data_IF_425284040719
#
_entry.id   IF_425284040719
#
_cell.length_a   1.000
_cell.length_b   1.000
_cell.length_c   1.000
_cell.angle_alpha   90.00
_cell.angle_beta   90.00
_cell.angle_gamma   90.00
#
_symmetry.space_group_name_H-M   'P 1'
#
loop_
_entity.id
_entity.type
_entity.pdbx_description
1 polymer ?
#
# COMPACT_ATOMS: atom_id res chain seq x y z
N UNK A 1 -36.35 -59.28 27.65
CA UNK A 1 -35.55 -58.92 26.27
C UNK A 1 -35.22 -57.29 25.77
N UNK A 2 -34.55 -56.46 25.91
CA UNK A 2 -34.44 -55.06 25.65
C UNK A 2 -34.52 -54.86 23.89
N UNK A 3 -34.36 -53.46 24.24
CA UNK A 3 -34.12 -52.90 22.96
C UNK A 3 -35.34 -52.60 21.76
N UNK A 4 -35.45 -51.25 21.29
CA UNK A 4 -34.53 -49.89 20.94
C UNK A 4 -35.40 -48.81 20.63
N UNK A 5 -35.80 -48.22 21.52
CA UNK A 5 -36.25 -46.72 20.99
C UNK A 5 -35.47 -45.67 20.25
N UNK A 6 -35.49 -45.35 18.81
CA UNK A 6 -34.82 -44.28 18.03
C UNK A 6 -35.37 -43.20 18.34
N UNK A 7 -34.21 -42.41 18.99
CA UNK A 7 -34.30 -41.27 19.56
C UNK A 7 -33.95 -40.76 17.88
N UNK A 8 -34.81 -39.57 17.45
CA UNK A 8 -34.24 -39.15 16.07
C UNK A 8 -34.19 -37.66 16.67
N UNK A 9 -32.61 -37.24 16.88
CA UNK A 9 -32.28 -36.15 16.90
C UNK A 9 -32.51 -34.80 15.97
N UNK A 10 -33.50 -33.96 16.15
CA UNK A 10 -33.64 -33.49 15.07
C UNK A 10 -32.74 -32.19 15.49
N UNK A 11 -31.58 -31.75 14.25
CA UNK A 11 -30.89 -30.46 15.45
C UNK A 11 -30.83 -29.08 14.47
N UNK A 12 -31.91 -28.80 15.04
CA UNK A 12 -32.47 -27.35 14.41
C UNK A 12 -31.29 -26.22 14.63
N UNK A 13 -30.24 -26.06 13.22
CA UNK A 13 -29.04 -24.85 13.09
C UNK A 13 -29.65 -23.73 12.98
N UNK A 14 -29.90 -23.35 14.58
CA UNK A 14 -29.71 -22.13 15.20
C UNK A 14 -29.02 -21.13 14.10
N UNK A 15 -29.63 -20.10 12.57
CA UNK A 15 -29.34 -19.30 12.17
C UNK A 15 -29.13 -17.85 12.88
N UNK A 16 -28.05 -17.72 13.20
CA UNK A 16 -28.02 -16.49 14.55
C UNK A 16 -28.03 -15.47 13.30
N UNK A 17 -28.86 -14.70 12.65
CA UNK A 17 -29.35 -13.20 12.17
C UNK A 17 -28.40 -12.08 13.16
N UNK A 18 -27.42 -11.71 12.40
CA UNK A 18 -26.86 -10.59 13.02
C UNK A 18 -27.68 -9.24 12.17
N UNK A 19 -28.31 -8.88 13.15
CA UNK A 19 -29.59 -7.55 13.05
C UNK A 19 -28.45 -6.71 13.36
N UNK A 20 -28.19 -6.49 12.39
CA UNK A 20 -27.38 -5.26 12.16
C UNK A 20 -28.34 -3.91 12.42
N UNK A 21 -28.56 -3.14 14.04
CA UNK A 21 -28.97 -2.10 14.03
C UNK A 21 -28.57 -0.85 13.38
N UNK A 22 -29.02 -0.20 12.12
CA UNK A 22 -28.97 1.26 11.96
C UNK A 22 -29.18 2.27 12.72
N UNK A 23 -28.76 2.30 14.24
CA UNK A 23 -28.51 3.37 15.06
C UNK A 23 -27.55 4.43 14.60
N UNK A 24 -28.26 5.43 13.87
CA UNK A 24 -27.89 6.54 12.86
C UNK A 24 -27.51 7.69 14.04
N UNK A 25 -25.86 6.85 14.93
CA UNK A 25 -25.57 7.79 15.71
C UNK A 25 -25.02 9.51 14.70
N UNK A 26 -25.35 10.66 15.40
CA UNK A 26 -24.97 11.21 15.06
C UNK A 26 -23.51 11.40 15.28
N UNK A 27 -22.88 11.80 14.27
CA UNK A 27 -21.72 12.00 13.51
C UNK A 27 -20.85 13.18 15.10
N UNK A 28 -19.80 12.55 15.74
CA UNK A 28 -19.33 13.03 16.86
C UNK A 28 -18.79 14.27 16.33
N UNK A 29 -18.17 15.48 16.59
CA UNK A 29 -17.73 16.30 15.92
C UNK A 29 -16.32 15.77 15.97
N UNK A 30 -15.60 16.18 15.15
CA UNK A 30 -13.97 15.82 14.78
C UNK A 30 -13.05 16.39 16.34
N UNK A 31 -12.43 15.66 16.70
CA UNK A 31 -11.99 16.69 18.06
C UNK A 31 -10.64 17.82 17.64
N UNK A 32 -10.29 17.93 16.62
CA UNK A 32 -10.01 18.77 15.68
C UNK A 32 -10.28 18.71 14.30
N UNK A 33 -11.34 20.08 13.91
CA UNK A 33 -11.93 20.58 12.88
C UNK A 33 -10.37 21.53 11.53
N UNK A 34 -10.64 21.17 10.47
CA UNK A 34 -9.59 21.49 9.91
C UNK A 34 -10.24 22.36 8.35
N UNK A 35 -9.82 23.66 8.10
CA UNK A 35 -10.23 24.08 6.78
C UNK A 35 -9.22 24.44 6.15
N UNK A 36 -8.62 24.09 4.68
CA UNK A 36 -7.93 25.00 3.24
C UNK A 36 -8.20 25.13 3.13
N UNK A 37 -7.41 26.69 2.89
CA UNK A 37 -8.09 27.82 2.37
C UNK A 37 -6.72 28.63 1.18
N UNK A 38 -6.85 28.82 0.09
CA UNK A 38 -5.19 29.37 -0.76
C UNK A 38 -3.77 28.82 0.02
N UNK A 39 -3.44 27.49 0.06
CA UNK A 39 -2.62 27.43 0.63
C UNK A 39 -2.26 27.47 1.79
N UNK A 40 -3.29 27.91 3.09
CA UNK A 40 -3.74 27.62 4.03
C UNK A 40 -4.19 26.88 4.96
N UNK A 41 -3.56 25.90 6.06
CA UNK A 41 -4.74 25.18 6.81
C UNK A 41 -4.54 26.80 8.30
N UNK A 42 -6.31 26.23 8.29
CA UNK A 42 -6.83 26.30 9.50
C UNK A 42 -6.84 25.50 10.66
N UNK A 43 -6.50 25.35 11.82
CA UNK A 43 -6.55 24.25 13.00
C UNK A 43 -7.76 24.70 13.58
N UNK A 44 -8.86 24.28 14.10
CA UNK A 44 -9.80 24.52 15.19
C UNK A 44 -9.51 23.18 16.08
N UNK A 45 -9.12 23.30 17.66
CA UNK A 45 -9.06 22.44 18.70
C UNK A 45 -10.43 22.49 19.23
N UNK A 46 -11.16 21.43 19.57
CA UNK A 46 -12.26 22.14 19.93
C UNK A 46 -12.41 21.16 21.53
N UNK A 47 -11.36 20.58 21.66
CA UNK A 47 -11.11 19.83 23.27
C UNK A 47 -10.87 21.64 23.90
N UNK A 48 -11.30 21.60 25.39
CA UNK A 48 -10.64 22.97 25.72
C UNK A 48 -9.59 22.42 26.67
N UNK A 49 -8.48 23.24 26.72
CA UNK A 49 -7.59 23.69 27.31
C UNK A 49 -6.99 24.87 28.04
N UNK A 50 -6.04 25.03 28.46
CA UNK A 50 -5.59 26.24 29.12
C UNK A 50 -4.11 27.00 28.42
N UNK A 51 -3.58 25.55 27.71
CA UNK A 51 -2.42 26.03 26.63
C UNK A 51 -2.52 24.76 25.75
N UNK A 52 -2.02 25.06 24.41
CA UNK A 52 -2.02 24.80 23.30
C UNK A 52 -0.76 24.20 22.86
N UNK A 53 0.07 23.24 22.51
CA UNK A 53 1.51 23.41 21.40
C UNK A 53 0.81 22.62 19.96
N UNK A 54 1.53 23.86 19.41
CA UNK A 54 1.82 22.63 18.00
C UNK A 54 2.78 22.31 17.75
N UNK A 55 3.41 21.28 17.19
CA UNK A 55 4.70 21.27 16.10
C UNK A 55 4.45 20.82 15.00
N UNK A 56 4.88 21.13 14.31
CA UNK A 56 5.74 20.04 12.89
C UNK A 56 6.79 19.83 12.30
N UNK A 57 7.39 18.66 12.00
CA UNK A 57 8.69 18.19 11.61
C UNK A 57 9.63 18.35 12.98
N UNK A 58 9.26 18.22 13.99
CA UNK A 58 9.53 18.20 16.01
C UNK A 58 10.15 19.78 16.33
N UNK A 59 9.69 20.34 15.27
CA UNK A 59 9.72 22.23 15.75
C UNK A 59 8.25 22.64 16.34
N UNK A 60 8.50 23.58 17.25
CA UNK A 60 7.36 24.09 18.38
C UNK A 60 6.61 25.31 17.27
N UNK A 61 5.53 25.63 16.59
CA UNK A 61 5.39 26.56 15.94
C UNK A 61 4.43 27.09 16.35
N UNK A 62 4.13 26.71 17.31
CA UNK A 62 2.88 27.85 18.53
C UNK A 62 2.31 26.93 19.56
N UNK A 63 2.76 27.89 20.46
CA UNK A 63 2.46 27.68 22.19
C UNK A 63 2.05 29.12 22.67
N UNK A 64 0.27 28.55 23.13
CA UNK A 64 -0.25 29.87 23.56
C UNK A 64 -2.07 29.62 23.89
N UNK A 65 -3.03 30.43 24.61
CA UNK A 65 -3.82 29.89 24.74
C UNK A 65 -4.91 30.16 24.03
N UNK A 66 -4.82 30.29 22.84
CA UNK A 66 -5.76 30.35 21.69
C UNK A 66 -5.78 28.63 20.94
N UNK A 67 -7.02 28.19 21.32
CA UNK A 67 -7.21 26.95 19.91
C UNK A 67 -7.81 27.14 18.75
N UNK A 68 -6.98 27.87 17.99
CA UNK A 68 -7.05 28.04 16.60
C UNK A 68 -5.59 28.69 16.31
N UNK A 69 -5.25 27.62 15.10
CA UNK A 69 -3.19 27.79 14.74
C UNK A 69 -3.51 27.76 13.05
N UNK A 70 -2.96 28.78 12.66
CA UNK A 70 -3.15 29.04 11.12
C UNK A 70 -1.76 28.53 10.48
N UNK A 71 -1.50 27.71 9.44
CA UNK A 71 -0.06 27.70 8.96
C UNK A 71 -0.13 27.64 7.26
N UNK A 72 1.14 27.83 6.35
CA UNK A 72 0.89 27.85 5.34
C UNK A 72 1.31 26.29 5.02
N UNK A 73 0.98 25.39 3.79
CA UNK A 73 0.94 24.51 3.28
C UNK A 73 2.06 24.32 2.57
N UNK A 74 3.17 23.84 2.89
CA UNK A 74 4.77 23.61 1.87
C UNK A 74 4.79 22.26 1.68
N UNK A 75 3.84 20.96 2.12
CA UNK A 75 4.27 19.70 1.32
C UNK A 75 3.03 19.25 0.92
N UNK A 76 3.02 18.27 0.09
CA UNK A 76 2.11 17.26 -0.08
C UNK A 76 1.19 17.04 0.58
N UNK A 77 1.32 16.12 1.90
CA UNK A 77 0.49 16.35 3.06
C UNK A 77 1.59 16.99 4.08
N UNK A 78 1.02 17.63 4.74
CA UNK A 78 1.33 18.01 6.44
C UNK A 78 1.14 17.44 7.47
N UNK A 79 1.97 17.45 8.48
CA UNK A 79 1.38 16.75 9.78
C UNK A 79 1.79 17.48 10.82
N UNK A 80 0.89 17.71 11.76
CA UNK A 80 0.89 18.48 13.32
C UNK A 80 1.00 17.38 14.36
N UNK A 81 1.60 17.47 15.36
CA UNK A 81 1.46 16.92 16.73
C UNK A 81 0.86 18.36 17.53
N UNK A 82 -0.40 18.17 18.24
CA UNK A 82 -0.96 19.34 19.05
C UNK A 82 -1.16 18.98 20.56
N UNK A 83 -0.58 18.95 21.16
CA UNK A 83 -0.57 18.76 23.02
C UNK A 83 -1.85 20.03 23.82
N UNK A 84 -2.47 19.63 24.14
CA UNK A 84 -3.93 20.01 24.85
C UNK A 84 -3.73 20.01 26.26
N UNK A 85 -3.44 21.34 27.15
CA UNK A 85 -2.49 21.01 28.57
C UNK A 85 -4.24 21.67 29.67
N UNK A 86 -3.89 21.15 30.40
CA UNK A 86 -4.65 21.65 32.24
C UNK A 86 -4.00 22.04 33.18
N UNK A 87 -3.95 22.99 33.27
CA UNK A 87 -2.39 23.69 33.77
C UNK A 87 -1.30 23.07 33.43
N UNK A 88 -0.22 22.23 34.48
CA UNK A 88 0.95 22.04 33.36
C UNK A 88 1.19 20.84 32.89
N UNK A 89 -0.26 19.81 33.14
CA UNK A 89 -0.52 18.65 32.71
C UNK A 89 -0.85 18.60 31.39
N UNK A 90 -0.26 17.47 30.34
CA UNK A 90 -0.99 17.04 29.10
C UNK A 90 -2.25 16.57 29.52
N UNK A 91 -3.22 16.95 28.70
CA UNK A 91 -4.58 16.42 28.94
C UNK A 91 -4.66 15.31 27.61
N UNK A 92 -4.53 15.60 26.57
CA UNK A 92 -4.85 15.08 25.37
C UNK A 92 -3.35 15.23 24.10
N UNK A 93 -3.23 14.43 23.12
CA UNK A 93 -2.55 14.80 22.20
C UNK A 93 -3.17 14.05 20.81
N UNK A 94 -3.41 15.43 20.21
CA UNK A 94 -3.68 15.09 18.63
C UNK A 94 -2.54 14.83 17.72
N UNK A 95 -2.89 14.26 16.87
CA UNK A 95 -1.98 13.99 15.61
C UNK A 95 -3.04 14.10 14.56
N UNK A 96 -2.52 15.30 13.49
CA UNK A 96 -3.19 15.80 12.44
C UNK A 96 -2.95 15.74 11.16
N UNK A 97 -3.05 14.98 9.65
CA UNK A 97 -2.76 15.35 8.67
C UNK A 97 -3.37 15.61 7.76
N UNK A 98 -3.17 16.85 7.16
CA UNK A 98 -3.59 17.31 6.19
C UNK A 98 -2.98 17.44 4.63
N UNK A 99 -3.62 17.00 3.67
CA UNK A 99 -3.97 16.89 2.34
C UNK A 99 -3.57 18.55 1.85
N UNK A 100 -2.37 18.14 1.02
CA UNK A 100 -2.19 20.03 0.31
C UNK A 100 -2.42 19.91 -0.95
N UNK A 101 -3.69 20.19 -1.81
CA UNK A 101 -4.49 20.14 -2.81
C UNK A 101 -3.90 20.78 -4.10
N UNK A 102 -2.71 21.68 -3.36
CA UNK A 102 -1.67 22.52 -5.04
C UNK A 102 -0.34 21.59 -5.32
N UNK A 103 -0.29 20.77 -4.35
CA UNK A 103 1.03 19.85 -3.79
C UNK A 103 0.66 18.25 -4.89
N UNK A 104 -0.23 17.53 -4.08
CA UNK A 104 -1.06 16.23 -4.26
C UNK A 104 -0.62 16.09 -5.53
N UNK A 105 -0.22 16.71 -6.89
CA UNK A 105 0.11 16.85 -8.04
C UNK A 105 1.86 16.29 -8.27
N UNK A 106 2.05 15.08 -7.40
CA UNK A 106 3.23 14.22 -7.71
C UNK A 106 3.43 14.58 -9.33
N UNK A 107 4.19 15.43 -9.82
CA UNK A 107 4.67 15.52 -11.32
C UNK A 107 4.42 14.39 -12.16
N UNK A 108 3.48 13.67 -12.42
CA UNK A 108 3.22 12.88 -13.39
C UNK A 108 3.52 12.88 -14.39
N UNK A 109 4.51 13.84 -15.18
CA UNK A 109 4.99 13.96 -16.22
C UNK A 109 5.71 12.93 -17.30
N UNK A 110 6.11 12.15 -16.13
CA UNK A 110 7.12 10.84 -16.77
C UNK A 110 6.46 9.62 -16.53
N UNK A 111 5.62 9.26 -15.91
CA UNK A 111 4.26 8.55 -15.94
C UNK A 111 3.75 8.08 -16.95
N UNK A 112 3.54 9.16 -17.52
CA UNK A 112 2.43 9.08 -19.25
C UNK A 112 3.24 9.01 -19.96
N UNK A 113 4.68 8.89 -19.77
CA UNK A 113 6.02 8.75 -20.81
C UNK A 113 5.58 6.76 -21.46
N UNK A 114 4.92 6.35 -20.38
CA UNK A 114 5.50 4.64 -20.03
C UNK A 114 4.12 3.91 -20.60
N UNK A 115 2.83 4.34 -20.67
CA UNK A 115 2.06 3.50 -21.50
C UNK A 115 0.79 4.15 -22.57
N UNK A 116 1.22 4.90 -23.76
CA UNK A 116 0.38 5.14 -24.54
C UNK A 116 -0.93 4.23 -25.14
N UNK A 117 -1.45 3.64 -24.41
CA UNK A 117 -2.73 2.34 -24.89
C UNK A 117 -3.57 2.20 -23.59
N UNK A 118 -3.47 2.75 -22.32
CA UNK A 118 -4.14 2.37 -21.35
C UNK A 118 -5.92 3.15 -21.71
N UNK A 119 -6.77 2.94 -21.50
CA UNK A 119 -8.28 3.48 -21.48
C UNK A 119 -8.13 4.29 -20.34
N UNK A 120 -9.08 5.57 -20.64
CA UNK A 120 -9.56 6.66 -20.21
C UNK A 120 -9.75 6.17 -19.04
N UNK A 121 -10.44 5.43 -18.40
CA UNK A 121 -11.22 5.03 -17.62
C UNK A 121 -10.19 4.79 -15.80
N UNK A 122 -9.37 4.05 -16.75
CA UNK A 122 -7.93 3.00 -15.81
C UNK A 122 -7.09 4.45 -15.66
N UNK A 123 -6.55 5.01 -16.62
CA UNK A 123 -5.47 6.37 -16.57
C UNK A 123 -6.39 7.70 -15.31
N UNK A 124 -7.50 7.56 -15.21
CA UNK A 124 -8.12 8.37 -14.60
C UNK A 124 -8.00 8.03 -12.92
N UNK A 125 -8.60 6.52 -12.76
CA UNK A 125 -8.28 5.91 -11.57
C UNK A 125 -7.02 6.16 -11.39
N UNK A 126 -5.96 5.84 -12.12
CA UNK A 126 -4.33 5.99 -11.47
C UNK A 126 -3.89 7.26 -11.28
N UNK A 127 -4.19 8.46 -11.68
CA UNK A 127 -4.52 10.15 -11.51
C UNK A 127 -4.79 10.06 -10.41
N UNK A 128 -5.70 9.87 -9.77
CA UNK A 128 -6.68 9.94 -8.57
C UNK A 128 -6.00 9.46 -7.51
N UNK A 129 -5.60 7.81 -7.85
CA UNK A 129 -4.97 7.37 -6.55
C UNK A 129 -3.42 7.53 -6.12
N UNK A 130 -3.13 8.14 -7.25
CA UNK A 130 -1.95 8.94 -6.69
C UNK A 130 -1.60 10.70 -6.31
N UNK A 131 -2.99 11.36 -6.37
CA UNK A 131 -3.62 12.80 -6.27
C UNK A 131 -4.05 12.48 -4.68
N UNK A 132 -4.63 11.53 -4.17
CA UNK A 132 -5.30 11.29 -3.48
C UNK A 132 -4.34 11.31 -2.05
N UNK A 133 -4.32 12.07 -0.81
CA UNK A 133 -4.06 11.07 0.39
C UNK A 133 -5.01 11.04 1.61
N UNK A 134 -4.97 9.94 2.08
CA UNK A 134 -6.13 10.17 3.61
C UNK A 134 -5.26 11.29 4.25
N UNK A 135 -6.05 12.08 4.94
CA UNK A 135 -6.32 12.92 5.66
C UNK A 135 -6.49 12.07 7.11
N UNK A 136 -6.12 12.65 8.41
CA UNK A 136 -6.24 12.26 9.46
C UNK A 136 -6.71 13.31 10.75
N UNK A 137 -7.27 12.93 11.53
CA UNK A 137 -7.70 13.40 12.97
C UNK A 137 -7.10 12.11 14.31
N UNK A 138 -6.16 12.14 14.56
CA UNK A 138 -6.23 10.93 15.69
C UNK A 138 -5.77 11.35 16.99
N UNK A 139 -6.49 10.81 18.16
CA UNK A 139 -6.11 10.52 19.49
C UNK A 139 -5.80 9.47 19.87
N UNK A 140 -5.57 9.41 21.62
CA UNK A 140 -5.41 8.17 21.97
C UNK A 140 -6.25 6.80 21.80
N UNK A 141 -7.80 7.33 21.64
CA UNK A 141 -8.63 6.09 21.44
C UNK A 141 -9.26 6.43 19.64
N UNK A 142 -8.93 6.66 19.03
CA UNK A 142 -9.92 7.18 17.76
C UNK A 142 -8.64 7.32 16.76
N UNK A 143 -9.13 6.89 15.33
CA UNK A 143 -8.54 7.65 14.19
C UNK A 143 -9.48 7.70 13.05
N UNK A 144 -9.43 8.82 12.75
CA UNK A 144 -10.46 9.52 11.77
C UNK A 144 -10.00 9.36 10.98
N UNK A 145 -10.39 9.45 9.87
CA UNK A 145 -9.77 9.25 8.01
C UNK A 145 -10.47 10.25 7.44
N UNK A 146 -10.30 10.98 6.32
CA UNK A 146 -11.02 11.37 5.56
C UNK A 146 -9.86 11.16 4.34
N UNK A 147 -10.64 11.32 2.86
CA UNK A 147 -10.06 10.74 1.60
C UNK A 147 -10.90 11.83 0.58
N UNK A 148 -10.44 12.52 -0.52
CA UNK A 148 -11.00 12.81 -1.49
C UNK A 148 -12.36 11.43 -2.54
N UNK A 149 -12.64 11.62 -2.83
CA UNK A 149 -13.74 11.13 -3.65
C UNK A 149 -12.91 9.99 -5.23
N UNK A 150 -12.98 8.83 -5.16
CA UNK A 150 -11.86 8.12 -6.08
C UNK A 150 -12.71 7.75 -7.19
N UNK A 151 -12.75 7.66 -8.66
CA UNK A 151 -13.37 6.62 -9.44
C UNK A 151 -14.04 5.21 -8.60
N UNK A 152 -15.21 4.81 -8.67
CA UNK A 152 -15.09 4.02 -8.11
C UNK A 152 -16.81 3.12 -9.33
N UNK A 153 -16.97 1.74 -9.09
CA UNK A 153 -18.15 1.41 -9.90
C UNK A 153 -19.56 1.17 -8.93
N UNK A 154 -19.33 1.44 -7.88
CA UNK A 154 -20.68 1.79 -6.61
C UNK A 154 -20.87 2.47 -5.99
N UNK A 155 -20.02 3.36 -5.38
CA UNK A 155 -19.91 4.33 -4.59
C UNK A 155 -19.41 3.82 -3.09
N UNK A 156 -18.98 2.61 -3.28
CA UNK A 156 -18.31 1.75 -2.29
C UNK A 156 -16.57 1.54 -2.11
N UNK A 157 -16.42 2.19 -0.37
CA UNK A 157 -14.91 1.77 -0.19
C UNK A 157 -14.68 0.65 0.95
N UNK A 158 -13.95 0.08 0.62
CA UNK A 158 -13.09 -1.34 1.49
C UNK A 158 -12.28 -0.64 2.47
N UNK A 159 -12.17 -0.44 3.48
CA UNK A 159 -10.99 0.09 4.88
C UNK A 159 -10.72 -0.96 5.40
N UNK A 160 -9.26 -1.15 5.39
CA UNK A 160 -8.65 -2.45 6.14
C UNK A 160 -7.53 -1.54 6.91
N UNK A 161 -7.34 -2.14 7.84
CA UNK A 161 -6.70 -1.96 9.09
C UNK A 161 -5.44 -3.43 9.07
N UNK A 162 -3.90 -3.08 9.12
CA UNK A 162 -3.14 -4.09 9.30
C UNK A 162 -3.27 -5.17 7.80
N UNK A 163 -3.76 -4.94 7.33
CA UNK A 163 -4.45 -5.83 6.04
C UNK A 163 -5.70 -6.58 6.16
N UNK A 164 -6.06 -6.42 7.35
CA UNK A 164 -7.58 -6.89 7.65
C UNK A 164 -9.17 -5.98 7.51
N UNK A 165 -9.91 -6.37 6.37
CA UNK A 165 -10.78 -5.89 6.27
C UNK A 165 -11.47 -4.97 7.47
N UNK A 166 -11.76 -4.18 8.07
CA UNK A 166 -12.56 -3.37 9.06
C UNK A 166 -13.67 -3.15 8.48
N UNK A 167 -14.07 -2.48 7.68
CA UNK A 167 -15.32 -1.78 7.18
C UNK A 167 -15.46 -1.42 6.06
N UNK A 168 -16.69 -1.67 5.54
CA UNK A 168 -17.13 -0.92 4.02
C UNK A 168 -18.45 0.16 3.85
N UNK A 169 -17.52 1.18 3.06
CA UNK A 169 -18.74 2.39 3.47
C UNK A 169 -19.03 2.97 2.14
N UNK A 170 -19.58 4.34 1.81
CA UNK A 170 -20.37 4.68 0.86
C UNK A 170 -19.83 6.03 0.89
N UNK A 171 -19.76 6.64 1.97
CA UNK A 171 -19.02 7.88 2.89
C UNK A 171 -17.73 8.07 2.58
N UNK A 172 -17.20 9.38 2.24
CA UNK A 172 -15.80 9.82 2.51
C UNK A 172 -15.22 9.87 4.39
N UNK A 173 -15.75 9.28 4.68
CA UNK A 173 -15.15 9.50 6.27
C UNK A 173 -15.45 8.33 6.68
N UNK A 174 -14.44 7.89 8.16
CA UNK A 174 -14.33 6.50 8.27
C UNK A 174 -13.88 6.98 9.99
N UNK A 175 -14.28 6.62 11.02
CA UNK A 175 -13.86 6.72 12.56
C UNK A 175 -13.64 5.09 13.08
N UNK A 176 -12.26 4.79 13.17
CA UNK A 176 -12.40 3.68 13.49
C UNK A 176 -12.04 3.81 15.71
N UNK A 177 -12.48 3.56 16.27
CA UNK A 177 -12.67 3.43 17.80
C UNK A 177 -11.95 2.38 18.51
N UNK A 178 -11.17 1.48 17.62
CA UNK A 178 -10.63 0.34 17.98
C UNK A 178 -9.41 0.19 18.40
N UNK A 179 -8.64 1.12 18.58
CA UNK A 179 -7.44 1.48 18.47
C UNK A 179 -6.56 1.43 20.16
N UNK A 180 -5.07 1.65 19.97
CA UNK A 180 -4.65 1.46 21.44
C UNK A 180 -3.66 2.21 21.22
N UNK A 181 -3.37 3.32 21.91
CA UNK A 181 -2.46 4.67 22.36
C UNK A 181 -1.13 3.69 21.95
N UNK A 182 0.27 4.16 21.27
CA UNK A 182 1.43 3.94 21.47
C UNK A 182 1.64 2.80 19.94
N UNK A 183 0.23 2.43 19.65
CA UNK A 183 0.23 1.70 18.78
C UNK A 183 -0.12 2.12 17.32
N UNK A 184 1.29 1.56 16.15
CA UNK A 184 0.71 1.92 14.62
C UNK A 184 0.49 1.02 14.15
N UNK A 185 -0.43 1.50 13.00
CA UNK A 185 -1.45 1.11 12.41
C UNK A 185 -0.90 1.15 10.87
N UNK A 186 -1.21 0.85 9.93
CA UNK A 186 -1.56 1.02 8.23
C UNK A 186 -3.12 0.78 7.71
N UNK A 187 -3.55 1.98 7.38
CA UNK A 187 -5.03 2.21 7.03
C UNK A 187 -4.43 2.04 5.22
N UNK A 188 -5.54 0.99 4.85
CA UNK A 188 -5.54 0.98 3.10
C UNK A 188 -7.27 1.67 2.73
N UNK A 189 -7.57 2.15 2.11
CA UNK A 189 -8.75 2.39 1.32
C UNK A 189 -8.77 1.77 0.17
N UNK A 190 -9.58 0.78 -0.45
CA UNK A 190 -9.56 0.06 -1.69
C UNK A 190 -10.76 0.59 -2.68
N UNK A 191 -10.65 0.79 -3.79
CA UNK A 191 -11.44 1.34 -4.60
C UNK A 191 -11.60 0.25 -5.58
N UNK A 192 -12.40 0.24 -6.63
CA UNK A 192 -12.52 -0.42 -7.71
C UNK A 192 -13.53 -0.02 -8.87
N UNK A 193 -13.05 0.30 -10.11
CA UNK A 193 -13.79 0.00 -11.23
C UNK A 193 -14.29 -0.85 -12.17
N UNK A 194 -15.17 -0.95 -13.29
CA UNK A 194 -15.00 -1.87 -14.31
C UNK A 194 -14.03 -1.76 -15.29
N UNK A 195 -13.29 -2.93 -15.89
CA UNK A 195 -12.59 -3.08 -16.79
C UNK A 195 -13.50 -2.16 -17.86
N UNK A 196 -12.32 -1.13 -18.84
CA UNK A 196 -13.34 -0.86 -20.00
C UNK A 196 -13.90 -1.85 -21.10
N UNK A 197 -14.72 -2.12 -21.90
CA UNK A 197 -15.66 -2.97 -22.48
C UNK A 197 -14.38 -3.17 -23.62
N UNK A 198 -13.53 -2.52 -24.26
CA UNK A 198 -12.53 -2.89 -25.07
C UNK A 198 -11.80 -3.83 -24.87
N UNK A 199 -11.13 -3.76 -23.38
CA UNK A 199 -10.15 -4.59 -23.19
C UNK A 199 -11.44 -5.62 -22.32
N UNK A 200 -12.13 -5.73 -22.07
CA UNK A 200 -13.32 -6.85 -21.16
C UNK A 200 -13.33 -7.93 -23.07
N UNK A 201 -13.90 -7.33 -23.61
CA UNK A 201 -14.07 -7.90 -24.88
C UNK A 201 -12.36 -8.84 -25.53
N UNK A 202 -11.12 -8.24 -25.74
CA UNK A 202 -10.39 -8.69 -25.83
C UNK A 202 -9.94 -10.26 -25.21
N UNK A 203 -9.64 -9.45 -23.83
CA UNK A 203 -10.03 -11.00 -22.72
C UNK A 203 -10.90 -12.15 -23.09
N UNK A 204 -12.07 -11.78 -23.27
CA UNK A 204 -13.44 -12.63 -23.56
C UNK A 204 -13.47 -13.21 -24.78
N UNK A 205 -12.59 -12.77 -25.84
CA UNK A 205 -11.98 -13.53 -26.82
C UNK A 205 -11.22 -14.43 -26.68
N UNK A 206 -9.91 -14.03 -25.92
CA UNK A 206 -9.07 -15.17 -25.62
C UNK A 206 -9.09 -16.29 -25.17
N UNK A 207 -10.64 -16.16 -24.12
CA UNK A 207 -11.12 -17.04 -23.00
C UNK A 207 -12.00 -18.22 -24.41
N UNK A 208 -12.39 -17.84 -24.65
CA UNK A 208 -13.34 -18.66 -25.81
C UNK A 208 -12.30 -18.87 -26.81
N UNK A 209 -11.59 -18.51 -26.93
CA UNK A 209 -10.61 -19.53 -28.35
C UNK A 209 -10.12 -20.65 -27.86
N UNK A 210 -10.26 -20.48 -26.17
CA UNK A 210 -9.54 -21.43 -25.20
C UNK A 210 -10.43 -22.13 -24.71
N UNK A 211 -11.52 -21.92 -24.93
CA UNK A 211 -12.46 -23.09 -24.07
C UNK A 211 -12.75 -22.73 -22.43
N UNK A 212 -12.41 -21.88 -22.15
CA UNK A 212 -12.24 -21.73 -20.85
C UNK A 212 -13.52 -20.76 -20.17
N UNK A 213 -14.45 -21.41 -19.41
CA UNK A 213 -15.22 -20.84 -18.66
C UNK A 213 -15.20 -20.89 -17.17
N UNK A 214 -15.22 -19.09 -17.09
CA UNK A 214 -15.04 -18.43 -15.54
C UNK A 214 -16.18 -18.90 -14.99
N UNK A 215 -15.95 -18.87 -13.70
CA UNK A 215 -17.31 -18.67 -12.95
C UNK A 215 -17.75 -17.31 -12.55
N UNK A 216 -18.61 -16.47 -11.80
CA UNK A 216 -19.05 -15.11 -12.02
C UNK A 216 -18.31 -14.38 -10.94
N UNK A 217 -18.18 -14.97 -9.87
CA UNK A 217 -17.01 -14.21 -8.62
C UNK A 217 -15.57 -14.27 -10.05
N UNK A 218 -14.88 -15.26 -10.52
CA UNK A 218 -13.95 -15.13 -11.36
C UNK A 218 -13.97 -14.14 -12.46
N UNK A 219 -15.49 -13.60 -13.06
CA UNK A 219 -15.56 -12.84 -14.17
C UNK A 219 -15.62 -11.28 -13.47
N UNK A 220 -16.10 -11.41 -12.77
CA UNK A 220 -16.34 -10.11 -11.51
C UNK A 220 -14.72 -9.29 -11.30
N UNK A 221 -14.26 -10.51 -11.28
CA UNK A 221 -12.67 -9.80 -10.20
C UNK A 221 -11.76 -9.64 -11.71
N UNK A 222 -12.07 -10.84 -12.82
CA UNK A 222 -11.06 -10.38 -13.50
C UNK A 222 -11.36 -9.10 -14.37
N UNK A 223 -12.47 -8.39 -14.57
CA UNK A 223 -13.22 -7.12 -15.07
C UNK A 223 -12.77 -6.63 -14.01
N UNK A 224 -12.42 -6.58 -12.94
CA UNK A 224 -12.11 -5.48 -12.19
C UNK A 224 -10.85 -4.82 -12.08
N UNK A 225 -10.65 -3.23 -12.24
CA UNK A 225 -9.50 -2.63 -11.59
C UNK A 225 -9.33 -1.89 -10.54
N UNK A 226 -8.56 -2.42 -9.68
CA UNK A 226 -8.65 -1.84 -8.59
C UNK A 226 -7.30 -0.99 -7.58
N UNK A 227 -8.02 0.24 -7.07
CA UNK A 227 -7.29 0.99 -6.85
C UNK A 227 -6.79 0.75 -5.16
N UNK A 228 -6.52 1.54 -4.90
CA UNK A 228 -5.31 1.46 -3.32
C UNK A 228 -4.96 2.88 -2.78
N UNK A 229 -5.25 3.40 -1.46
CA UNK A 229 -4.57 4.66 -1.29
C UNK A 229 -4.26 4.33 0.53
N UNK A 230 -2.75 4.19 0.94
CA UNK A 230 -2.83 4.17 1.70
C UNK A 230 -1.58 5.06 3.00
N UNK A 231 -1.99 4.53 4.38
CA UNK A 231 -0.82 5.93 5.30
C UNK A 231 -0.79 5.07 6.57
N UNK A 232 0.30 5.49 7.15
CA UNK A 232 0.35 4.86 8.09
C UNK A 232 0.24 6.07 9.43
N UNK A 233 -1.04 5.42 10.56
CA UNK A 233 -0.92 6.08 11.36
C UNK A 233 -0.26 6.04 12.89
N UNK A 234 0.15 6.65 13.76
CA UNK A 234 0.71 6.29 15.25
C UNK A 234 -0.27 7.21 16.00
N UNK A 235 -0.89 5.77 17.05
CA UNK A 235 -1.91 6.55 17.74
C UNK A 235 -0.99 6.90 18.91
N UNK A 236 -1.14 8.32 19.50
CA UNK A 236 -0.51 9.37 20.78
C UNK A 236 -1.09 8.66 22.18
N UNK A 237 -0.32 8.34 23.04
CA UNK A 237 0.20 8.05 24.47
C UNK A 237 -0.08 9.89 24.61
N UNK A 238 -1.33 10.08 25.98
CA UNK A 238 -0.66 10.97 26.39
C UNK A 238 -0.03 11.87 27.46
N UNK A 239 1.33 11.48 26.92
CA UNK A 239 2.20 12.03 27.56
C UNK A 239 3.38 13.05 27.06
N UNK A 240 4.74 13.77 27.68
CA UNK A 240 5.21 14.83 27.58
C UNK A 240 6.45 14.29 26.78
N UNK A 241 6.62 13.08 26.85
CA UNK A 241 7.37 11.97 25.81
C UNK A 241 6.82 11.69 24.67
N UNK A 242 5.66 11.71 25.04
CA UNK A 242 5.11 11.52 23.04
C UNK A 242 4.76 12.44 22.33
N UNK A 243 4.61 13.78 22.98
CA UNK A 243 4.56 14.99 22.15
C UNK A 243 6.30 15.32 21.44
N UNK A 244 6.72 14.95 22.38
CA UNK A 244 8.45 15.26 22.19
C UNK A 244 9.23 14.39 21.46
N UNK A 245 8.51 13.31 21.31
CA UNK A 245 8.96 11.92 20.52
C UNK A 245 9.58 12.48 18.67
N UNK A 246 10.32 12.02 18.70
CA UNK A 246 10.79 12.84 17.15
C UNK A 246 10.25 11.93 15.59
N UNK A 247 9.55 12.58 15.32
CA UNK A 247 8.78 11.87 14.00
C UNK A 247 9.47 11.87 12.46
N UNK A 248 11.12 11.49 12.38
CA UNK A 248 12.21 11.07 11.82
C UNK A 248 11.39 9.75 11.16
N UNK A 249 11.69 9.61 9.60
CA UNK A 249 11.66 8.41 8.86
C UNK A 249 13.31 7.70 8.71
N UNK A 250 14.05 9.40 8.72
CA UNK A 250 15.36 8.83 8.35
C UNK A 250 16.36 9.12 9.59
N UNK A 251 16.61 8.47 10.46
CA UNK A 251 17.75 8.72 11.19
C UNK A 251 19.32 9.08 10.68
N UNK A 252 20.14 10.06 11.07
CA UNK A 252 20.90 10.69 10.18
C UNK A 252 22.47 9.99 11.23
N UNK A 253 22.46 9.14 11.99
CA UNK A 253 23.18 8.31 13.11
C UNK A 253 22.87 7.15 13.95
N UNK A 254 22.91 6.33 13.10
CA UNK A 254 22.66 4.69 13.76
C UNK A 254 24.19 4.29 13.60
N UNK A 255 25.06 4.67 14.69
CA UNK A 255 26.09 3.72 15.32
C UNK A 255 25.30 2.47 15.38
N UNK A 256 25.49 1.23 14.62
CA UNK A 256 24.99 0.01 15.60
C UNK A 256 26.33 -0.52 15.93
N UNK A 257 25.74 -0.87 17.24
CA UNK A 257 27.14 -2.14 17.85
C UNK A 257 26.80 -3.88 17.15
N UNK A 258 26.09 -3.78 16.35
CA UNK A 258 25.63 -5.33 16.09
C UNK A 258 26.42 -5.24 15.03
N UNK A 259 27.25 -6.22 14.77
CA UNK A 259 28.10 -7.13 13.67
C UNK A 259 27.37 -7.64 12.84
N UNK A 260 26.94 -7.82 12.24
CA UNK A 260 25.96 -8.07 10.76
C UNK A 260 27.03 -8.54 9.64
N UNK A 261 26.71 -10.12 9.39
CA UNK A 261 27.91 -11.03 8.39
C UNK A 261 28.24 -10.75 7.08
N UNK A 262 29.06 -10.57 6.28
CA UNK A 262 29.41 -9.82 5.59
C UNK A 262 28.53 -10.83 4.07
N UNK A 263 27.33 -10.48 3.60
CA UNK A 263 27.04 -10.36 2.46
C UNK A 263 26.01 -9.09 2.01
N UNK A 264 26.71 -8.22 2.65
CA UNK A 264 26.06 -6.88 2.34
C UNK A 264 24.61 -5.90 2.12
N UNK A 265 24.48 -5.66 3.40
CA UNK A 265 23.03 -4.61 3.82
C UNK A 265 23.77 -3.82 4.81
N UNK A 266 23.22 -2.37 4.96
CA UNK A 266 24.03 -1.06 4.57
C UNK A 266 24.70 -0.22 5.85
N UNK A 267 25.67 0.83 5.16
CA UNK A 267 26.27 1.21 6.42
C UNK A 267 25.26 2.19 7.04
N UNK A 268 25.34 2.37 8.04
CA UNK A 268 25.12 2.90 9.42
C UNK A 268 24.04 4.49 9.44
N UNK A 269 23.67 4.23 7.66
CA UNK A 269 22.71 5.25 7.72
C UNK A 269 22.01 5.22 6.06
N UNK A 270 21.82 3.78 5.52
CA UNK A 270 21.54 3.16 4.21
C UNK A 270 20.32 2.68 4.42
N UNK A 271 19.19 3.24 4.06
CA UNK A 271 17.77 2.55 3.36
C UNK A 271 17.85 1.87 2.35
N UNK A 272 17.28 0.38 2.45
CA UNK A 272 16.37 -0.63 1.59
C UNK A 272 15.43 -0.89 1.13
N UNK A 273 14.81 -0.42 0.01
CA UNK A 273 13.54 -0.56 -0.68
C UNK A 273 13.90 -1.69 -1.14
N UNK A 274 12.82 -2.82 -0.85
CA UNK A 274 13.03 -4.26 -1.64
C UNK A 274 11.76 -4.81 -2.22
N UNK A 275 11.32 -4.40 -3.78
CA UNK A 275 10.05 -4.75 -4.13
C UNK A 275 10.25 -5.90 -4.84
N UNK A 276 9.73 -7.29 -4.71
CA UNK A 276 10.26 -8.87 -4.75
C UNK A 276 8.73 -8.95 -5.83
N UNK A 277 8.69 -9.72 -6.69
CA UNK A 277 7.58 -10.67 -7.38
C UNK A 277 7.95 -11.82 -6.64
N UNK A 278 6.30 -13.13 -6.12
CA UNK A 278 6.72 -14.09 -6.17
C UNK A 278 4.77 -14.75 -6.60
N UNK A 279 5.45 -15.64 -6.53
CA UNK A 279 4.20 -17.21 -7.03
C UNK A 279 3.99 -17.76 -5.52
N UNK A 280 2.74 -17.55 -5.13
CA UNK A 280 2.60 -17.99 -3.31
C UNK A 280 2.30 -19.70 -3.56
N UNK A 281 2.18 -20.05 -4.90
CA UNK A 281 2.09 -21.44 -4.89
C UNK A 281 2.77 -22.46 -5.12
N UNK A 282 3.23 -23.47 -4.99
CA UNK A 282 3.89 -25.09 -5.63
C UNK A 282 4.31 -24.35 -6.81
N UNK A 283 2.94 -24.23 -7.65
CA UNK A 283 2.95 -24.46 -9.11
C UNK A 283 1.43 -23.82 -9.37
N UNK A 284 1.56 -23.40 -10.72
CA UNK A 284 0.56 -22.86 -11.23
C UNK A 284 0.15 -23.39 -12.76
N UNK A 285 -0.93 -23.89 -13.17
CA UNK A 285 -0.94 -23.95 -14.44
C UNK A 285 -0.58 -23.30 -15.37
N UNK A 286 0.53 -23.62 -16.88
CA UNK A 286 0.92 -22.55 -17.45
C UNK A 286 -0.19 -21.65 -18.02
N UNK A 287 -0.65 -20.66 -17.78
CA UNK A 287 -1.11 -19.62 -18.57
C UNK A 287 -1.22 -19.43 -19.54
N UNK A 288 -0.04 -20.00 -20.38
CA UNK A 288 0.47 -19.39 -21.42
C UNK A 288 -0.55 -20.16 -23.05
N UNK A 289 -1.18 -19.59 -23.97
CA UNK A 289 -2.13 -19.89 -24.58
C UNK A 289 -1.69 -21.42 -25.32
N UNK A 290 -0.49 -21.25 -25.80
CA UNK A 290 0.41 -22.33 -26.32
C UNK A 290 1.42 -23.28 -24.87
N UNK A 291 1.11 -22.72 -23.96
CA UNK A 291 1.67 -23.69 -23.10
C UNK A 291 0.94 -24.76 -22.48
N UNK A 292 2.01 -25.57 -22.02
CA UNK A 292 1.14 -27.27 -21.20
C UNK A 292 1.77 -27.54 -20.28
N UNK A 293 1.34 -28.15 -19.35
CA UNK A 293 2.19 -28.29 -17.94
C UNK A 293 1.64 -26.80 -16.99
N UNK A 294 2.98 -26.96 -16.38
CA UNK A 294 3.21 -25.91 -14.60
C UNK A 294 3.89 -25.32 -15.10
N UNK A 295 3.83 -24.10 -14.67
CA UNK A 295 4.77 -23.11 -13.91
C UNK A 295 5.06 -23.24 -12.21
N UNK A 296 6.54 -23.71 -12.08
CA UNK A 296 6.86 -23.68 -10.67
C UNK A 296 6.50 -22.40 -10.02
N UNK A 297 6.12 -22.90 -9.28
CA UNK A 297 6.41 -21.52 -7.91
C UNK A 297 7.23 -21.20 -6.49
N UNK A 298 6.92 -20.35 -5.90
CA UNK A 298 7.80 -20.31 -5.31
C UNK A 298 7.34 -20.84 -3.18
N UNK A 299 6.41 -21.02 -3.37
CA UNK A 299 5.58 -21.78 -2.44
C UNK A 299 5.59 -21.21 -1.01
N UNK A 300 5.59 -19.55 -0.89
CA UNK A 300 5.73 -18.99 0.45
C UNK A 300 4.28 -17.92 0.38
N UNK A 301 4.37 -16.97 1.73
CA UNK A 301 4.09 -15.99 2.13
C UNK A 301 4.64 -14.99 1.92
N UNK A 302 4.20 -14.10 2.39
CA UNK A 302 5.15 -12.64 2.77
C UNK A 302 5.88 -12.76 3.52
N UNK A 303 7.59 -12.37 3.14
CA UNK A 303 8.39 -12.20 3.84
C UNK A 303 9.46 -11.41 3.38
N UNK A 304 9.93 -10.62 3.91
CA UNK A 304 11.32 -9.98 3.35
C UNK A 304 12.56 -10.43 3.93
N UNK A 305 13.17 -11.44 4.37
CA UNK A 305 13.76 -12.43 4.30
C UNK A 305 14.15 -13.89 3.75
N UNK A 306 12.73 -13.81 2.68
CA UNK A 306 12.85 -15.15 2.04
C UNK A 306 13.92 -14.66 0.93
N UNK A 307 14.42 -15.74 0.29
CA UNK A 307 15.19 -15.91 -0.33
C UNK A 307 14.77 -16.72 -1.61
N UNK A 308 13.56 -16.83 -2.10
CA UNK A 308 12.34 -17.69 -3.12
C UNK A 308 11.93 -16.14 -3.75
N UNK A 309 12.06 -15.93 -4.76
CA UNK A 309 11.37 -14.90 -5.36
C UNK A 309 11.63 -15.35 -7.20
N UNK A 310 10.46 -14.57 -7.94
CA UNK A 310 10.55 -14.74 -9.55
C UNK A 310 11.58 -13.04 -9.56
N UNK A 311 11.12 -11.89 -9.36
CA UNK A 311 12.18 -10.98 -9.79
C UNK A 311 12.46 -10.22 -8.24
N UNK A 312 13.52 -9.44 -8.03
CA UNK A 312 13.73 -8.53 -6.79
C UNK A 312 14.49 -7.21 -7.15
N UNK A 313 14.48 -6.18 -6.74
CA UNK A 313 14.16 -4.54 -7.63
C UNK A 313 15.08 -4.22 -5.76
N UNK A 314 16.13 -4.03 -5.34
CA UNK A 314 16.56 -3.35 -4.32
C UNK A 314 17.48 -1.92 -4.60
N UNK A 315 16.73 -0.82 -3.86
CA UNK A 315 17.33 -0.13 -4.12
C UNK A 315 17.39 0.65 -2.80
N UNK A 316 19.17 0.73 -2.52
CA UNK A 316 19.52 1.59 -1.65
C UNK A 316 19.85 2.75 -1.86
N UNK A 317 19.45 4.03 -0.40
CA UNK A 317 19.29 5.27 -0.46
C UNK A 317 20.39 5.07 0.72
N UNK A 318 21.24 6.16 0.43
CA UNK A 318 22.30 7.01 1.60
C UNK A 318 21.81 8.64 1.31
N UNK A 319 22.04 8.96 2.74
CA UNK A 319 22.22 10.83 2.27
C UNK A 319 23.56 11.07 2.60
N UNK A 320 24.54 10.63 3.45
CA UNK A 320 25.73 10.58 3.30
C UNK A 320 26.63 10.19 3.43
N UNK A 321 28.36 10.12 3.23
CA UNK A 321 29.57 9.31 3.18
C UNK A 321 29.54 8.28 1.58
N UNK A 322 28.80 9.04 0.26
CA UNK A 322 28.19 10.25 -0.04
C UNK A 322 27.26 9.83 -0.11
N UNK A 323 26.28 11.14 -0.34
CA UNK A 323 24.94 11.10 -1.05
C UNK A 323 24.71 9.90 -2.33
N UNK A 324 24.07 8.71 -2.17
CA UNK A 324 23.87 7.65 -3.31
C UNK A 324 22.68 7.20 -3.26
N UNK A 325 22.35 6.77 -5.07
CA UNK A 325 21.23 5.49 -4.51
C UNK A 325 22.30 4.34 -5.79
N UNK A 326 21.79 3.37 -5.11
CA UNK A 326 22.30 2.21 -5.81
C UNK A 326 21.53 1.05 -5.99
N UNK A 327 20.60 0.38 -7.54
CA UNK A 327 20.10 -0.18 -7.49
C UNK A 327 20.64 -2.01 -7.92
N UNK A 328 20.32 -2.98 -6.64
CA UNK A 328 20.27 -4.32 -6.93
C UNK A 328 19.42 -5.10 -7.61
N UNK A 329 19.59 -5.85 -8.55
CA UNK A 329 18.45 -6.67 -9.17
C UNK A 329 19.00 -7.67 -9.08
N UNK A 330 17.88 -9.15 -8.74
CA UNK A 330 17.67 -10.32 -8.42
C UNK A 330 17.07 -10.81 -8.93
N UNK A 331 17.13 -11.85 -10.48
CA UNK A 331 15.93 -12.55 -11.31
C UNK A 331 16.14 -14.04 -11.01
N UNK A 332 15.30 -14.51 -10.28
CA UNK A 332 14.74 -16.00 -9.97
C UNK A 332 14.83 -16.94 -10.96
N UNK A 333 15.17 -18.02 -10.80
CA UNK A 333 15.05 -19.53 -12.31
C UNK A 333 13.78 -19.80 -12.04
N UNK A 334 13.41 -19.63 -13.18
CA UNK A 334 12.03 -20.38 -13.75
C UNK A 334 11.80 -21.81 -14.41
N UNK A 335 11.14 -22.09 -14.11
CA UNK A 335 11.08 -23.82 -14.72
C UNK A 335 9.45 -23.83 -15.07
N UNK A 336 9.63 -24.82 -16.28
CA UNK A 336 8.56 -25.15 -16.90
C UNK A 336 7.89 -26.32 -16.22
N UNK A 337 7.24 -27.63 -16.45
CA UNK A 337 6.66 -28.61 -15.65
C UNK A 337 6.15 -29.76 -15.94
N UNK A 338 6.17 -30.41 -16.57
CA UNK A 338 5.04 -31.53 -16.89
C UNK A 338 3.43 -31.78 -16.18
N UNK A 339 3.91 -31.72 -14.37
CA UNK A 339 3.01 -31.90 -13.46
C UNK A 339 2.64 -31.09 -12.81
N UNK A 340 2.21 -31.18 -11.81
CA UNK A 340 1.52 -30.07 -10.90
C UNK A 340 2.37 -29.74 -9.61
N UNK A 341 3.10 -31.15 -9.34
CA UNK A 341 3.84 -31.74 -8.32
C UNK A 341 5.59 -30.84 -9.17
N UNK A 342 5.58 -30.68 -10.22
CA UNK A 342 6.94 -30.30 -10.88
C UNK A 342 8.06 -31.16 -10.59
N UNK A 343 7.42 -32.55 -10.48
CA UNK A 343 8.95 -33.83 -10.46
C UNK A 343 8.97 -33.85 -11.55
N UNK A 344 8.75 -33.42 -12.72
CA UNK A 344 9.44 -33.98 -14.41
C UNK A 344 9.26 -32.31 -14.73
N UNK A 345 10.59 -31.24 -14.81
CA UNK A 345 11.06 -30.41 -15.41
C UNK A 345 11.16 -30.64 -17.03
N UNK A 346 10.24 -30.02 -17.59
CA UNK A 346 10.64 -29.79 -19.25
C UNK A 346 11.81 -28.44 -19.09
N UNK A 347 11.24 -27.73 -18.65
CA UNK A 347 12.23 -26.61 -19.16
C UNK A 347 12.79 -25.12 -18.05
N UNK A 348 14.30 -24.90 -18.19
CA UNK A 348 14.27 -24.00 -17.20
C UNK A 348 15.34 -23.21 -17.30
N UNK A 349 14.81 -21.66 -16.98
CA UNK A 349 15.88 -20.46 -17.42
C UNK A 349 15.82 -19.07 -16.10
N UNK A 350 16.49 -18.49 -16.46
CA UNK A 350 16.88 -17.49 -15.94
C UNK A 350 16.60 -16.00 -16.78
N UNK A 351 15.43 -14.95 -16.47
CA UNK A 351 15.41 -13.89 -17.25
C UNK A 351 16.24 -12.99 -17.41
N UNK A 352 16.62 -12.20 -18.44
CA UNK A 352 17.93 -11.05 -18.23
C UNK A 352 17.06 -9.99 -17.45
N UNK A 353 17.51 -9.12 -15.84
CA UNK A 353 17.26 -8.11 -15.76
C UNK A 353 17.13 -6.91 -16.66
N UNK A 354 17.33 -6.83 -18.20
CA UNK A 354 17.46 -5.79 -18.76
C UNK A 354 16.54 -4.83 -18.83
N UNK A 355 15.25 -5.64 -18.47
CA UNK A 355 13.71 -5.15 -18.26
C UNK A 355 13.32 -4.10 -17.48
N UNK A 356 14.66 -4.22 -16.02
CA UNK A 356 14.41 -3.68 -14.62
C UNK A 356 14.99 -1.91 -15.05
N UNK A 357 14.62 -1.53 -14.84
CA UNK A 357 15.41 0.30 -14.94
C UNK A 357 15.26 0.70 -14.11
N UNK A 358 15.97 2.00 -13.90
CA UNK A 358 15.44 3.05 -12.17
C UNK A 358 15.98 4.22 -13.57
N UNK A 359 15.52 5.12 -12.60
CA UNK A 359 15.93 7.11 -13.22
C UNK A 359 16.08 7.41 -11.55
N UNK A 360 17.38 8.74 -11.20
CA UNK A 360 16.96 9.11 -10.22
C UNK A 360 16.44 10.42 -10.77
N UNK A 361 15.38 10.86 -9.97
CA UNK A 361 14.61 12.20 -9.92
C UNK A 361 15.46 13.52 -9.49
N UNK A 362 15.35 12.99 -7.94
CA UNK A 362 15.80 14.29 -7.16
C UNK A 362 17.07 13.41 -6.32
N UNK A 363 18.37 13.71 -6.15
CA UNK A 363 19.39 13.52 -5.14
C UNK A 363 20.25 14.51 -4.61
N UNK A 364 19.83 15.04 -2.91
CA UNK A 364 20.66 15.62 -2.43
C UNK A 364 20.59 14.87 -0.56
N UNK A 365 21.02 15.63 0.10
CA UNK A 365 21.47 15.12 1.49
C UNK A 365 19.93 15.38 2.31
N UNK A 366 19.14 16.16 1.70
CA UNK A 366 17.82 16.05 2.49
C UNK A 366 16.56 15.43 1.59
N UNK A 367 16.84 15.00 0.42
CA UNK A 367 15.49 14.50 -0.69
C UNK A 367 16.41 13.74 -1.39
N UNK A 368 15.80 12.35 -1.28
CA UNK A 368 16.03 11.56 -2.80
C UNK A 368 14.97 11.12 -3.48
N UNK A 369 14.67 10.69 -5.08
CA UNK A 369 13.98 10.90 -5.07
C UNK A 369 13.71 9.92 -6.43
N UNK A 370 12.80 8.61 -7.07
CA UNK A 370 13.60 7.64 -8.10
C UNK A 370 12.45 7.47 -8.55
N UNK A 371 12.76 6.86 -9.54
CA UNK A 371 11.48 6.00 -10.29
C UNK A 371 11.87 4.33 -10.90
N UNK A 372 11.18 3.55 -10.63
CA UNK A 372 11.39 2.06 -11.05
C UNK A 372 10.32 1.32 -12.32
N UNK A 373 11.06 0.93 -13.45
CA UNK A 373 9.92 0.69 -14.62
C UNK A 373 10.91 -1.39 -14.34
N UNK A 374 9.97 -1.66 -14.26
CA UNK A 374 9.93 -3.29 -14.52
C UNK A 374 9.18 -3.57 -15.37
N UNK A 375 9.63 -4.53 -16.38
CA UNK A 375 9.56 -5.48 -17.47
C UNK A 375 9.93 -6.98 -17.74
N UNK A 376 9.88 -7.58 -17.01
CA UNK A 376 10.58 -8.51 -16.91
C UNK A 376 9.93 -9.59 -18.01
N UNK A 377 10.52 -10.24 -19.07
CA UNK A 377 9.52 -11.79 -19.29
C UNK A 377 10.20 -12.63 -19.37
N UNK A 378 9.25 -14.08 -19.55
CA UNK A 378 9.48 -15.38 -19.19
C UNK A 378 10.70 -15.86 -20.10
N UNK A 379 11.90 -16.17 -19.47
CA UNK A 379 13.01 -17.24 -20.03
C UNK A 379 12.51 -18.24 -21.55
N UNK A 380 11.65 -18.55 -21.31
CA UNK A 380 11.26 -19.56 -22.70
C UNK A 380 11.27 -19.10 -24.19
N UNK A 381 11.16 -19.87 -24.81
CA UNK A 381 11.17 -19.18 -26.07
C UNK A 381 9.57 -18.70 -26.43
N UNK A 382 8.61 -19.01 -25.94
CA UNK A 382 7.08 -19.12 -26.31
C UNK A 382 6.96 -16.93 -25.71
N UNK A 383 6.08 -16.86 -26.19
CA UNK A 383 6.35 -15.08 -26.06
C UNK A 383 4.94 -15.38 -25.12
N UNK A 384 5.38 -15.04 -23.61
CA UNK A 384 4.67 -14.42 -22.78
C UNK A 384 4.63 -13.01 -22.13
N UNK A 385 3.40 -12.27 -21.51
CA UNK A 385 3.41 -11.01 -21.27
C UNK A 385 4.58 -11.12 -20.03
N UNK A 386 5.12 -9.95 -20.27
CA UNK A 386 5.83 -9.76 -19.00
C UNK A 386 5.21 -9.99 -17.50
N UNK A 387 6.24 -9.83 -16.53
CA UNK A 387 5.79 -8.83 -15.54
C UNK A 387 5.96 -7.86 -15.12
N UNK A 388 5.36 -6.63 -15.24
CA UNK A 388 4.93 -5.41 -15.14
C UNK A 388 5.11 -4.95 -13.92
N UNK A 389 6.05 -3.95 -13.24
CA UNK A 389 5.18 -3.26 -12.53
C UNK A 389 6.13 -1.43 -12.43
N UNK A 390 5.59 -0.69 -12.25
CA UNK A 390 6.33 0.47 -11.94
C UNK A 390 5.97 1.45 -10.75
N UNK A 391 7.31 1.92 -10.35
CA UNK A 391 6.65 3.10 -9.09
C UNK A 391 7.60 4.47 -8.98
N UNK A 392 7.42 5.17 -8.43
CA UNK A 392 8.20 6.22 -8.06
C UNK A 392 7.85 6.74 -6.44
N UNK A 393 8.92 6.71 -5.93
CA UNK A 393 9.31 7.21 -4.49
C UNK A 393 9.99 8.53 -4.30
N UNK A 394 9.23 9.63 -3.15
CA UNK A 394 10.23 10.41 -2.77
C UNK A 394 10.23 10.29 -1.34
N UNK A 395 11.60 10.06 -0.72
CA UNK A 395 12.03 10.20 0.48
C UNK A 395 12.80 11.58 0.82
N UNK A 396 12.64 11.81 2.21
CA UNK A 396 12.85 12.91 3.13
C UNK A 396 13.20 12.20 4.28
N UNK A 397 13.73 13.55 5.42
CA UNK A 397 13.87 13.29 6.52
C UNK A 397 12.70 12.67 7.36
N UNK A 398 11.66 13.03 6.58
CA UNK A 398 10.37 13.80 7.29
C UNK A 398 9.29 12.58 6.70
N UNK A 399 9.36 12.76 5.26
CA UNK A 399 8.08 12.29 4.53
C UNK A 399 8.64 10.48 3.92
N UNK A 400 7.90 9.98 3.46
CA UNK A 400 7.91 8.55 2.36
C UNK A 400 6.59 8.65 1.53
N UNK A 401 6.71 9.21 0.24
CA UNK A 401 5.70 8.80 -0.56
C UNK A 401 5.98 8.06 -2.19
N UNK A 402 5.13 7.18 -1.80
CA UNK A 402 5.31 6.41 -3.02
C UNK A 402 3.92 5.87 -4.05
N UNK A 403 4.45 6.44 -5.21
CA UNK A 403 3.05 5.75 -6.11
C UNK A 403 3.67 4.99 -7.06
N UNK A 404 2.58 4.07 -7.15
CA UNK A 404 2.97 2.54 -8.39
C UNK A 404 1.51 1.98 -9.04
N UNK A 405 1.89 1.19 -9.44
CA UNK A 405 1.01 0.35 -10.60
C UNK A 405 1.36 -1.22 -11.02
N UNK A 406 0.72 -2.13 -11.07
CA UNK A 406 1.46 -3.61 -11.09
C UNK A 406 0.52 -4.48 -11.98
N UNK A 407 0.93 -5.14 -12.33
CA UNK A 407 -0.20 -6.40 -12.97
C UNK A 407 -1.11 -7.22 -12.32
N UNK A 408 -2.60 -7.59 -12.38
CA UNK A 408 -2.78 -8.45 -11.38
C UNK A 408 -2.68 -10.08 -11.03
N UNK A 409 -1.23 -10.11 -11.22
CA UNK A 409 -0.65 -11.28 -10.85
C UNK A 409 1.20 -11.32 -11.01
N UNK A 410 1.94 -11.89 -10.15
CA UNK A 410 1.59 -12.61 -9.36
C UNK A 410 1.75 -11.65 -7.81
N UNK A 411 1.87 -12.48 -6.98
CA UNK A 411 2.02 -11.53 -5.62
C UNK A 411 3.42 -10.13 -5.67
N UNK A 412 2.93 -9.53 -5.59
CA UNK A 412 3.89 -8.13 -4.87
C UNK A 412 3.91 -7.61 -3.61
N UNK A 413 5.38 -7.58 -3.38
CA UNK A 413 5.63 -7.20 -1.93
C UNK A 413 6.96 -6.16 -1.90
N UNK A 414 6.24 -5.03 -0.95
CA UNK A 414 7.13 -4.24 -1.07
C UNK A 414 7.46 -3.52 0.59
N UNK A 415 9.00 -3.66 0.93
CA UNK A 415 9.84 -3.26 1.96
C UNK A 415 10.59 -1.96 2.26
N UNK A 416 10.15 -1.52 3.67
CA UNK A 416 11.53 -0.41 3.74
C UNK A 416 12.37 -0.87 4.65
N UNK A 417 13.48 -1.39 4.75
CA UNK A 417 14.54 -1.82 5.41
C UNK A 417 15.19 -0.47 6.11
N UNK A 418 15.60 -0.04 7.43
CA UNK A 418 16.31 0.73 7.98
C UNK A 418 17.48 -0.06 8.95
N UNK A 419 18.41 0.90 9.51
CA UNK A 419 19.35 0.48 10.41
C UNK A 419 18.43 -0.22 11.46
N UNK A 420 17.16 0.40 12.52
CA UNK A 420 16.75 0.54 13.26
C UNK A 420 15.14 -0.41 13.27
N UNK A 421 14.47 -0.72 12.09
CA UNK A 421 13.55 -1.35 11.83
C UNK A 421 13.30 -1.37 10.21
N UNK A 422 12.14 -2.04 10.08
CA UNK A 422 11.33 -2.93 8.84
C UNK A 422 10.08 -2.46 8.61
N UNK A 423 9.44 -1.85 7.76
CA UNK A 423 8.24 -1.33 7.31
C UNK A 423 7.76 -2.11 5.99
N UNK A 424 6.73 -2.82 5.89
CA UNK A 424 5.72 -3.04 4.91
C UNK A 424 5.17 -1.42 4.19
N UNK A 425 5.55 -1.37 3.18
CA UNK A 425 4.92 -0.43 1.98
C UNK A 425 3.98 -0.68 1.50
N UNK A 426 4.09 -1.90 0.82
CA UNK A 426 3.06 -2.35 -0.25
C UNK A 426 2.87 -4.39 0.01
N UNK A 427 1.51 -4.82 -0.08
CA UNK A 427 1.44 -6.04 -0.31
C UNK A 427 0.09 -6.14 -1.03
N UNK A 428 0.39 -6.92 -2.72
CA UNK A 428 -0.96 -7.03 -3.11
C UNK A 428 -0.69 -9.02 -3.33
N UNK A 429 -1.98 -9.47 -3.10
CA UNK A 429 -2.07 -10.65 -2.66
C UNK A 429 -3.16 -11.48 -4.11
N UNK A 430 -2.68 -12.28 -4.82
CA UNK A 430 -3.47 -13.12 -5.63
C UNK A 430 -4.47 -13.99 -4.71
N UNK A 431 -5.36 -14.23 -4.83
CA UNK A 431 -6.98 -14.77 -4.24
C UNK A 431 -7.14 -16.20 -4.62
N UNK A 432 -6.56 -16.79 -5.95
CA UNK A 432 -6.52 -17.85 -6.39
C UNK A 432 -5.44 -18.19 -7.64
N UNK A 433 -5.46 -19.72 -7.47
CA UNK A 433 -4.19 -20.06 -8.86
C UNK A 433 -4.84 -19.20 -10.73
N UNK A 434 -6.66 -19.14 -10.58
CA UNK A 434 -6.99 -18.62 -11.85
C UNK A 434 -6.30 -17.11 -11.75
N UNK A 435 -6.36 -16.53 -10.99
CA UNK A 435 -5.58 -15.04 -10.99
C UNK A 435 -4.29 -14.90 -11.99
N UNK A 436 -3.50 -16.31 -12.21
CA UNK A 436 -2.39 -16.21 -12.86
C UNK A 436 -3.00 -15.73 -14.67
N UNK A 437 -3.59 -16.23 -14.78
CA UNK A 437 -4.71 -15.48 -16.41
C UNK A 437 -4.57 -14.21 -16.19
N UNK A 438 -4.45 -13.22 -15.39
CA UNK A 438 -4.19 -11.58 -15.61
C UNK A 438 -3.19 -11.79 -15.79
N UNK A 439 -2.21 -12.25 -16.05
CA UNK A 439 -1.01 -11.83 -16.73
C UNK A 439 -1.03 -12.22 -18.44
N UNK A 440 -2.30 -12.56 -19.13
CA UNK A 440 -2.37 -12.66 -20.38
C UNK A 440 -2.66 -11.16 -20.94
N UNK A 441 -2.37 -10.03 -20.20
CA UNK A 441 -2.48 -8.73 -20.59
C UNK A 441 -4.11 -8.01 -21.25
N UNK A 442 -3.83 -6.77 -19.94
CA UNK A 442 -4.11 -5.36 -20.40
C UNK A 442 -3.37 -4.22 -20.03
N UNK A 443 -2.34 -5.29 -19.24
CA UNK A 443 -1.32 -3.87 -18.86
C UNK A 443 -1.29 -3.67 -17.14
N UNK A 444 -0.54 -2.44 -16.78
CA UNK A 444 -0.51 -2.08 -15.23
C UNK A 444 -1.95 -1.07 -14.96
N UNK A 445 -2.55 -1.94 -14.23
CA UNK A 445 -4.00 -1.70 -13.86
C UNK A 445 -4.13 -1.84 -12.51
N UNK A 446 -3.53 -1.92 -11.21
CA UNK A 446 -3.54 -1.86 -10.49
C UNK A 446 -2.46 -0.76 -9.68
N UNK A 447 -3.17 0.24 -9.71
CA UNK A 447 -2.34 1.44 -9.09
C UNK A 447 -3.00 1.45 -7.43
N UNK A 448 -1.58 2.06 -6.77
CA UNK A 448 -1.85 2.23 -5.31
C UNK A 448 -0.86 3.40 -4.96
N UNK A 449 -1.00 4.13 -3.96
CA UNK A 449 -0.34 4.51 -2.91
C UNK A 449 0.07 4.51 -1.56
N UNK A 450 0.98 5.22 -1.28
CA UNK A 450 1.32 5.10 0.04
C UNK A 450 1.96 6.51 0.33
N UNK A 451 1.49 6.68 1.53
CA UNK A 451 2.03 7.87 2.02
C UNK A 451 2.59 8.27 3.97
N UNK A 452 3.82 8.11 4.01
CA UNK A 452 4.18 7.99 5.58
C UNK A 452 4.36 9.39 5.97
#
# INVERSE_FOLDING_TARGET
>A
MKKLVSISLFISALVMSFVFSNSVLAKEPSPVSYEVHEGFVTLNINESGDLYKVLKNDEILYEGSSNQFKDKLTEDVQKYKIGVYEGDKIKNIFRVRVANPEKTTLQSSKMNIAQSHKGFETSSLEQKVYNTAIETVTDSSSVILKWEKTPDKDGVYDIYRDEEKIAQTNELTFIDNNVTPGKEYIYTIKTSIDMPGREQKEIEKKLKEKDITLTKEDEEELFSINGSISTQVKVPANTEDELNKTEKIVDEKVQSEKKYSVNAIPKDNMYSFVYRTFIPYKSVKDPHPLGTGYLKGDNRGFSFTSSKFRTESEIHVQFSGPTSLVHRKSIGKSYRCKDADCKTILESGTASSKGLKHEVISKSSSKMGWYISHGIAFPFGITYPNIDYSYQAELTKYKLAINGNHDGAPNHEFYLLSPSDSKILYHYKVKSKNDFWKLLDVGLTNPWSVRY
#
